data_IF_008059688673
#
_entry.id   IF_008059688673
#
_cell.length_a   1.000
_cell.length_b   1.000
_cell.length_c   1.000
_cell.angle_alpha   90.00
_cell.angle_beta   90.00
_cell.angle_gamma   90.00
#
_symmetry.space_group_name_H-M   'P 1'
#
loop_
_entity.id
_entity.type
_entity.pdbx_description
1 polymer ?
#
# COMPACT_ATOMS: atom_id res chain seq x y z
N UNK A 1 23.48 1.08 7.99
CA UNK A 1 23.37 2.30 7.75
C UNK A 1 24.19 2.51 6.01
N UNK A 2 24.66 1.11 5.83
CA UNK A 2 25.00 1.38 4.59
C UNK A 2 23.77 0.58 3.22
N UNK A 3 22.74 -0.35 3.52
CA UNK A 3 21.53 -0.62 3.10
C UNK A 3 20.61 0.73 2.81
N UNK A 4 20.89 1.69 3.86
CA UNK A 4 19.62 2.82 3.77
C UNK A 4 19.99 3.57 2.82
N UNK A 5 21.51 3.94 2.86
CA UNK A 5 22.21 4.89 1.72
C UNK A 5 21.86 4.72 0.23
N UNK A 6 22.54 3.21 0.36
CA UNK A 6 22.00 2.88 -1.56
C UNK A 6 20.90 2.57 -1.52
N UNK A 7 19.65 2.69 -0.69
CA UNK A 7 18.36 2.48 -1.15
C UNK A 7 18.30 4.01 -1.06
N UNK A 8 18.27 4.62 -0.76
CA UNK A 8 17.56 6.02 -1.15
C UNK A 8 18.36 6.74 -2.25
N UNK A 9 19.64 6.83 -2.58
CA UNK A 9 20.29 6.69 -3.73
C UNK A 9 20.21 6.24 -4.88
N UNK A 10 19.49 4.73 -4.75
CA UNK A 10 18.87 3.85 -5.56
C UNK A 10 17.58 5.08 -6.20
N UNK A 11 16.85 4.98 -5.23
CA UNK A 11 15.71 5.92 -5.38
C UNK A 11 15.71 7.38 -5.97
N UNK A 12 16.51 7.89 -5.86
CA UNK A 12 16.94 9.04 -6.05
C UNK A 12 17.50 9.22 -7.66
N UNK A 13 18.36 8.25 -7.77
CA UNK A 13 18.64 7.73 -9.10
C UNK A 13 17.96 7.30 -10.34
N UNK A 14 16.72 6.65 -9.38
CA UNK A 14 15.37 6.35 -10.78
C UNK A 14 14.69 7.86 -11.13
N UNK A 15 14.40 8.49 -10.14
CA UNK A 15 13.64 10.28 -10.05
C UNK A 15 14.85 10.63 -11.29
N UNK A 16 16.48 10.76 -10.85
CA UNK A 16 17.16 11.49 -12.13
C UNK A 16 16.95 11.12 -13.52
N UNK A 17 17.12 9.33 -13.45
CA UNK A 17 16.84 8.98 -15.00
C UNK A 17 15.64 9.05 -15.61
N UNK A 18 14.33 9.45 -15.01
CA UNK A 18 13.39 9.37 -15.20
C UNK A 18 12.79 10.79 -16.11
N UNK A 19 13.70 11.99 -14.98
CA UNK A 19 13.83 13.10 -15.77
C UNK A 19 14.54 13.45 -16.48
N UNK A 20 16.24 12.90 -17.06
CA UNK A 20 16.57 12.65 -17.83
C UNK A 20 16.35 11.86 -19.29
N UNK A 21 15.87 10.86 -19.30
CA UNK A 21 15.30 9.77 -20.48
C UNK A 21 14.32 10.51 -21.80
N UNK A 22 14.73 11.67 -21.98
CA UNK A 22 13.29 12.39 -22.66
C UNK A 22 13.01 11.55 -23.77
N UNK A 23 13.68 10.54 -24.35
CA UNK A 23 13.12 9.82 -25.43
C UNK A 23 12.15 8.88 -24.85
N UNK A 24 11.90 8.26 -23.79
CA UNK A 24 10.75 7.46 -23.28
C UNK A 24 9.78 7.86 -22.42
N UNK A 25 10.06 8.75 -21.59
CA UNK A 25 9.64 9.66 -20.77
C UNK A 25 9.04 10.65 -20.86
N UNK A 26 9.07 11.60 -21.88
CA UNK A 26 9.23 12.59 -22.52
C UNK A 26 9.63 13.92 -21.30
N UNK A 27 10.06 13.50 -20.40
CA UNK A 27 11.17 14.26 -19.25
C UNK A 27 10.18 15.37 -18.56
N UNK A 28 9.84 16.32 -18.77
CA UNK A 28 9.31 16.99 -17.55
C UNK A 28 7.77 16.92 -17.96
N UNK A 29 7.59 16.84 -19.27
CA UNK A 29 6.19 16.74 -19.89
C UNK A 29 5.63 16.05 -19.39
N UNK A 30 6.05 14.94 -18.82
CA UNK A 30 5.16 13.34 -18.49
C UNK A 30 4.75 13.14 -19.85
N UNK A 31 4.27 11.65 -19.48
CA UNK A 31 3.59 10.90 -20.95
C UNK A 31 2.28 11.62 -20.50
N UNK A 32 1.55 11.68 -22.16
CA UNK A 32 0.13 12.23 -21.76
C UNK A 32 -0.78 11.37 -22.80
N UNK A 33 -2.18 11.25 -22.42
CA UNK A 33 -2.85 10.44 -23.57
C UNK A 33 -3.17 9.10 -23.39
N UNK A 34 -2.72 8.38 -22.35
CA UNK A 34 -2.53 6.90 -22.14
C UNK A 34 -3.81 6.31 -22.08
N UNK A 35 -4.51 6.02 -23.50
CA UNK A 35 -5.49 5.26 -23.41
C UNK A 35 -5.95 3.93 -23.03
N UNK A 36 -7.36 3.75 -22.19
CA UNK A 36 -7.29 2.14 -21.69
C UNK A 36 -7.76 1.63 -22.94
N UNK A 37 -6.97 0.14 -22.33
CA UNK A 37 -6.50 -0.77 -23.49
C UNK A 37 -8.09 -1.40 -24.14
N UNK A 38 -8.13 -0.94 -25.54
CA UNK A 38 -9.42 -1.04 -26.74
C UNK A 38 -10.46 -2.28 -26.34
N UNK A 39 -10.16 -3.20 -25.35
CA UNK A 39 -10.13 -4.57 -25.13
C UNK A 39 -11.31 -4.37 -23.98
N UNK A 40 -11.56 -3.08 -23.15
CA UNK A 40 -12.22 -2.79 -22.34
C UNK A 40 -13.36 -1.92 -23.26
N UNK A 41 -13.17 -1.40 -24.15
CA UNK A 41 -14.37 -0.31 -24.55
C UNK A 41 -15.93 -1.42 -24.93
N UNK A 42 -15.48 -2.51 -24.76
CA UNK A 42 -16.98 -3.53 -24.97
C UNK A 42 -18.03 -3.25 -24.24
N UNK A 43 -18.18 -2.14 -22.95
CA UNK A 43 -18.82 -1.63 -21.97
C UNK A 43 -19.33 -0.71 -22.88
N UNK A 44 -20.47 0.03 -22.36
CA UNK A 44 -21.26 1.28 -22.94
C UNK A 44 -20.81 2.77 -22.25
N UNK A 45 -19.65 2.51 -21.67
CA UNK A 45 -18.60 3.49 -21.52
C UNK A 45 -17.27 2.72 -21.02
N UNK A 46 -16.26 3.45 -21.60
CA UNK A 46 -15.12 3.08 -21.40
C UNK A 46 -14.65 3.18 -19.79
N UNK A 47 -14.90 4.21 -18.66
CA UNK A 47 -14.36 4.30 -17.72
C UNK A 47 -15.33 3.39 -16.66
N UNK A 48 -16.52 2.56 -17.60
CA UNK A 48 -17.01 1.46 -16.21
C UNK A 48 -16.15 0.34 -16.55
N UNK A 49 -16.08 0.26 -17.56
CA UNK A 49 -14.93 -1.06 -18.23
C UNK A 49 -13.94 -1.07 -17.55
N UNK A 50 -12.74 -0.10 -17.20
CA UNK A 50 -11.55 0.18 -16.76
C UNK A 50 -11.65 0.12 -15.25
N UNK A 51 -13.07 0.78 -14.49
CA UNK A 51 -13.51 0.50 -13.03
C UNK A 51 -13.68 -1.32 -12.90
N UNK A 52 -14.41 -1.88 -13.17
CA UNK A 52 -14.57 -3.52 -12.99
C UNK A 52 -13.36 -4.01 -13.31
N UNK A 53 -13.12 -3.75 -14.48
CA UNK A 53 -11.33 -4.29 -14.49
C UNK A 53 -10.30 -4.48 -13.35
N UNK A 54 -10.26 -3.30 -13.56
CA UNK A 54 -9.52 -2.69 -12.18
C UNK A 54 -9.89 -3.29 -10.84
N UNK A 55 -11.14 -3.28 -10.30
CA UNK A 55 -11.73 -3.50 -9.48
C UNK A 55 -11.17 -5.40 -9.17
N UNK A 56 -11.71 -6.11 -10.27
CA UNK A 56 -11.33 -7.69 -10.60
C UNK A 56 -9.80 -7.80 -10.34
N UNK A 57 -8.99 -7.32 -10.40
CA UNK A 57 -7.75 -7.49 -10.32
C UNK A 57 -7.03 -7.00 -9.01
N UNK A 58 -7.58 -5.72 -8.37
CA UNK A 58 -8.04 -5.40 -6.87
C UNK A 58 -8.06 -6.87 -5.67
N UNK A 59 -9.35 -6.94 -6.34
CA UNK A 59 -9.77 -8.31 -5.41
C UNK A 59 -8.77 -9.70 -5.58
N UNK A 60 -8.62 -10.02 -6.62
CA UNK A 60 -7.74 -11.16 -6.91
C UNK A 60 -6.45 -10.99 -6.53
N UNK A 61 -5.72 -9.78 -6.08
CA UNK A 61 -4.39 -9.20 -5.57
C UNK A 61 -4.74 -9.94 -4.01
N UNK A 62 -6.22 -8.93 -3.57
CA UNK A 62 -6.23 -9.21 -2.23
C UNK A 62 -6.15 -10.59 -1.72
N UNK A 63 -6.77 -11.14 -2.59
CA UNK A 63 -7.54 -13.02 -2.11
C UNK A 63 -6.12 -13.47 -2.36
N UNK A 64 -5.30 -13.12 -2.93
CA UNK A 64 -4.01 -13.83 -3.34
C UNK A 64 -2.99 -13.53 -2.27
N UNK A 65 -3.07 -12.38 -1.75
CA UNK A 65 -2.09 -11.83 -0.12
C UNK A 65 -2.45 -12.85 0.86
N UNK A 66 -3.57 -12.77 1.13
CA UNK A 66 -4.71 -13.63 2.05
C UNK A 66 -4.39 -15.05 2.12
N UNK A 67 -4.46 -15.67 0.93
CA UNK A 67 -3.90 -17.06 0.32
C UNK A 67 -2.52 -17.19 0.61
N UNK A 68 -1.44 -16.27 0.73
CA UNK A 68 -0.25 -16.22 0.84
C UNK A 68 -0.05 -16.21 2.13
N UNK A 69 -0.56 -15.19 2.93
CA UNK A 69 -0.74 -15.25 4.24
C UNK A 69 -0.92 -16.28 5.30
N UNK A 70 -2.11 -17.13 4.69
CA UNK A 70 -2.46 -18.23 5.51
C UNK A 70 -1.38 -19.46 5.05
N UNK A 71 -1.04 -19.54 4.22
CA UNK A 71 0.18 -20.49 3.41
C UNK A 71 0.82 -20.75 4.74
N UNK A 72 1.62 -21.94 4.57
CA UNK A 72 2.96 -22.19 5.37
C UNK A 72 4.13 -21.17 4.84
N UNK A 73 4.10 -20.77 3.65
CA UNK A 73 5.05 -19.25 3.23
C UNK A 73 4.75 -17.95 4.38
N UNK A 74 3.29 -17.73 4.87
CA UNK A 74 3.56 -16.87 5.63
C UNK A 74 3.76 -17.08 6.61
N UNK A 75 3.55 -18.14 7.37
CA UNK A 75 3.95 -18.70 9.02
C UNK A 75 5.71 -18.58 9.14
N UNK A 76 6.04 -18.58 7.70
CA UNK A 76 7.52 -18.57 7.92
C UNK A 76 8.07 -17.32 7.87
N UNK A 77 7.48 -16.43 7.28
CA UNK A 77 7.83 -15.08 7.52
C UNK A 77 7.37 -14.52 8.83
N UNK A 78 6.04 -14.95 9.08
CA UNK A 78 5.91 -14.49 10.79
C UNK A 78 7.07 -15.19 11.63
N UNK A 79 7.15 -16.18 11.20
CA UNK A 79 8.74 -16.87 12.46
C UNK A 79 9.98 -16.02 12.30
N UNK A 80 10.00 -15.49 10.66
CA UNK A 80 11.67 -14.62 10.36
C UNK A 80 11.34 -13.30 11.10
N UNK A 81 9.83 -12.97 11.37
CA UNK A 81 9.48 -11.50 11.90
C UNK A 81 9.99 -11.58 13.57
N UNK A 82 9.74 -12.81 14.18
CA UNK A 82 9.96 -12.74 16.08
C UNK A 82 11.33 -12.88 16.07
N UNK A 83 12.11 -13.78 15.69
CA UNK A 83 13.58 -13.93 15.46
C UNK A 83 14.20 -14.45 14.14
N UNK A 84 14.94 -14.05 13.93
CA UNK A 84 15.75 -14.14 12.40
C UNK A 84 16.69 -15.46 12.97
N UNK A 85 17.06 -15.10 14.16
CA UNK A 85 18.27 -16.35 14.47
C UNK A 85 18.01 -17.17 14.74
N UNK A 86 16.50 -17.17 15.62
CA UNK A 86 15.61 -18.52 15.56
C UNK A 86 15.34 -19.18 14.27
N UNK A 87 14.99 -18.76 13.22
CA UNK A 87 15.04 -19.67 11.95
C UNK A 87 15.67 -20.03 11.33
N UNK A 88 16.96 -19.31 11.61
CA UNK A 88 18.42 -19.69 11.18
C UNK A 88 18.72 -21.13 11.15
N UNK A 89 18.40 -21.41 13.13
CA UNK A 89 18.82 -22.14 13.72
C UNK A 89 18.12 -23.45 13.45
N UNK A 90 16.83 -23.06 12.97
CA UNK A 90 15.58 -24.21 12.71
C UNK A 90 16.28 -24.70 11.18
N UNK A 91 17.54 -24.15 10.59
CA UNK A 91 17.79 -24.78 8.92
C UNK A 91 16.94 -23.69 7.94
N UNK A 92 16.24 -22.64 7.85
CA UNK A 92 15.67 -22.00 6.86
C UNK A 92 16.43 -21.36 6.52
N UNK A 93 16.01 -20.49 5.43
CA UNK A 93 16.93 -19.29 4.85
C UNK A 93 16.56 -18.46 4.98
N UNK A 94 16.57 -17.52 5.66
CA UNK A 94 16.06 -16.32 6.07
C UNK A 94 16.40 -15.08 4.41
N UNK A 95 17.16 -15.21 4.42
CA UNK A 95 17.67 -14.59 3.33
C UNK A 95 16.56 -14.53 2.15
N UNK A 96 16.60 -15.81 1.81
CA UNK A 96 16.19 -15.91 0.25
C UNK A 96 14.26 -15.88 0.86
N UNK A 97 14.05 -16.29 2.32
CA UNK A 97 12.35 -15.78 2.44
C UNK A 97 12.29 -14.46 2.47
N UNK A 98 13.30 -13.02 2.59
CA UNK A 98 13.42 -11.91 2.79
C UNK A 98 13.03 -11.24 1.52
N UNK A 99 13.89 -12.41 0.58
CA UNK A 99 13.91 -11.39 -1.15
C UNK A 99 13.03 -11.97 -1.35
N UNK A 100 12.12 -13.45 -1.15
CA UNK A 100 10.70 -13.63 -2.19
C UNK A 100 9.76 -12.64 -1.56
N UNK A 101 9.77 -12.49 -0.18
CA UNK A 101 8.93 -11.55 -0.02
C UNK A 101 8.63 -10.04 -0.43
N UNK A 102 10.10 -9.53 -0.79
CA UNK A 102 10.12 -8.52 -1.53
C UNK A 102 9.89 -8.19 -2.92
N UNK A 103 10.20 -9.01 -3.79
CA UNK A 103 9.72 -9.71 -4.90
C UNK A 103 8.12 -9.58 -5.09
N UNK A 104 7.17 -10.30 -3.99
CA UNK A 104 6.06 -10.22 -4.28
C UNK A 104 5.12 -8.57 -3.76
N UNK A 105 5.73 -8.06 -2.98
CA UNK A 105 5.67 -6.88 -2.73
C UNK A 105 6.03 -6.00 -3.52
N UNK A 106 7.06 -6.07 -4.16
CA UNK A 106 7.61 -5.11 -5.76
C UNK A 106 6.36 -5.29 -6.75
N UNK A 107 6.13 -6.91 -7.00
CA UNK A 107 5.31 -7.33 -8.12
C UNK A 107 3.94 -6.22 -7.71
N UNK A 108 2.98 -6.37 -7.02
CA UNK A 108 2.07 -5.36 -6.25
C UNK A 108 2.09 -4.14 -6.52
N UNK A 109 3.02 -3.91 -5.48
CA UNK A 109 3.61 -2.24 -5.97
C UNK A 109 3.15 -1.84 -7.51
N UNK A 110 4.35 -2.21 -7.82
CA UNK A 110 4.47 -2.04 -10.08
C UNK A 110 3.02 -2.38 -10.62
N UNK A 111 1.93 -3.23 -10.14
CA UNK A 111 0.66 -3.26 -10.39
C UNK A 111 -0.04 -2.43 -10.37
N UNK A 112 0.02 -2.10 -9.28
CA UNK A 112 -0.84 -1.18 -8.85
C UNK A 112 0.06 0.57 -9.70
N UNK A 113 0.89 0.97 -9.32
CA UNK A 113 1.44 1.29 -10.10
C UNK A 113 0.56 1.94 -11.87
N UNK A 114 1.16 0.49 -12.28
CA UNK A 114 0.42 0.73 -13.63
C UNK A 114 -1.18 1.15 -13.79
N UNK A 115 -1.83 0.50 -12.98
CA UNK A 115 -3.37 1.27 -12.83
C UNK A 115 -3.56 2.48 -12.71
N UNK A 116 -2.56 2.91 -12.05
CA UNK A 116 -2.77 4.50 -11.44
C UNK A 116 -2.16 5.68 -12.46
N UNK A 117 -1.35 5.38 -13.57
CA UNK A 117 -0.99 5.79 -15.06
C UNK A 117 -2.23 5.49 -15.20
N UNK A 118 -3.20 4.62 -15.83
CA UNK A 118 -4.10 4.14 -17.11
C UNK A 118 -5.17 5.05 -16.16
N UNK A 119 -5.39 5.14 -14.89
CA UNK A 119 -6.19 6.24 -14.35
C UNK A 119 -6.05 7.36 -14.07
N UNK A 120 -5.15 8.22 -14.29
CA UNK A 120 -5.09 9.38 -14.25
C UNK A 120 -4.67 9.85 -15.89
N UNK A 121 -4.11 9.10 -16.70
CA UNK A 121 -4.17 9.36 -17.90
C UNK A 121 -2.90 10.41 -18.53
N UNK A 122 -2.53 10.91 -17.65
CA UNK A 122 -1.04 11.63 -17.64
C UNK A 122 -0.55 11.09 -16.61
N UNK A 123 1.42 11.16 -16.44
CA UNK A 123 2.21 10.67 -15.39
C UNK A 123 3.28 11.78 -15.14
N UNK A 124 3.26 12.62 -14.24
CA UNK A 124 4.40 13.36 -14.03
C UNK A 124 5.74 12.87 -13.21
N UNK A 125 6.65 13.50 -13.36
CA UNK A 125 7.55 13.17 -12.69
C UNK A 125 7.57 12.61 -11.32
N UNK A 126 6.79 13.74 -10.84
CA UNK A 126 6.67 14.61 -9.41
C UNK A 126 5.96 12.93 -8.71
N UNK A 127 4.81 12.13 -9.04
CA UNK A 127 4.54 10.70 -8.93
C UNK A 127 5.41 9.48 -8.16
N UNK A 128 6.75 9.61 -8.74
CA UNK A 128 8.08 8.85 -8.54
C UNK A 128 9.05 9.75 -7.43
N UNK A 129 8.64 11.13 -6.83
CA UNK A 129 9.55 11.64 -5.71
C UNK A 129 9.35 10.90 -4.28
N UNK A 130 10.64 11.15 -3.55
CA UNK A 130 10.11 10.56 -2.30
C UNK A 130 9.05 10.77 -1.43
N UNK A 131 7.82 11.69 -1.44
CA UNK A 131 7.11 12.57 -1.18
C UNK A 131 5.68 11.39 -1.10
N UNK A 132 5.75 11.11 -2.76
CA UNK A 132 5.05 10.47 -2.98
C UNK A 132 4.77 9.05 -2.43
N UNK A 133 6.10 8.26 -1.82
CA UNK A 133 6.37 7.26 -0.90
C UNK A 133 5.55 7.64 0.40
N UNK A 134 6.08 8.41 0.68
CA UNK A 134 6.05 8.91 2.30
C UNK A 134 4.48 9.28 2.29
N UNK A 135 3.64 9.27 1.49
CA UNK A 135 2.41 9.45 1.59
C UNK A 135 1.47 7.97 1.80
N UNK A 136 1.90 7.57 0.61
CA UNK A 136 1.62 5.95 0.60
C UNK A 136 2.18 5.38 2.05
N UNK A 137 3.17 5.55 2.44
CA UNK A 137 3.72 5.27 4.10
C UNK A 137 2.62 5.02 4.82
N UNK A 138 2.24 6.97 5.09
CA UNK A 138 1.05 7.33 5.93
C UNK A 138 0.19 6.32 6.10
N UNK A 139 -0.48 6.40 4.31
CA UNK A 139 -1.68 5.70 4.66
C UNK A 139 -1.73 4.14 4.94
N UNK A 140 -0.68 3.78 4.86
CA UNK A 140 -0.34 2.43 5.25
C UNK A 140 -0.52 2.17 7.19
N UNK A 141 0.41 2.92 7.68
CA UNK A 141 0.67 3.16 8.90
C UNK A 141 -0.77 3.29 9.36
N UNK A 142 -1.80 4.35 9.10
CA UNK A 142 -2.63 4.78 9.33
C UNK A 142 -4.00 3.55 9.30
N UNK A 143 -3.82 3.10 8.14
CA UNK A 143 -5.15 2.05 8.87
C UNK A 143 -4.82 0.76 9.47
N UNK A 144 -2.99 0.68 8.90
CA UNK A 144 -2.42 -0.59 10.63
C UNK A 144 -2.03 -1.18 10.07
N UNK A 145 -0.35 -1.50 10.12
CA UNK A 145 0.32 -2.45 9.44
C UNK A 145 0.61 -3.95 9.30
N UNK A 146 -0.44 -4.47 10.42
CA UNK A 146 -0.41 -5.88 10.03
C UNK A 146 -1.55 -6.46 9.38
N UNK A 147 -2.73 -5.61 9.17
CA UNK A 147 -4.07 -6.11 8.68
C UNK A 147 -4.13 -5.22 6.77
N UNK A 148 -4.37 -6.31 6.27
CA UNK A 148 -4.45 -6.29 4.75
C UNK A 148 -6.01 -5.43 4.16
N UNK A 149 -6.70 -5.55 5.36
CA UNK A 149 -7.86 -4.79 5.50
C UNK A 149 -7.70 -3.30 5.95
N UNK A 150 -7.00 -3.17 7.06
CA UNK A 150 -7.04 -1.80 7.17
C UNK A 150 -5.77 -1.23 6.49
N UNK A 151 -4.41 -1.24 6.07
CA UNK A 151 -4.17 -0.93 4.69
C UNK A 151 -5.67 -0.42 3.58
N UNK A 152 -6.25 -0.95 2.80
CA UNK A 152 -7.42 -0.58 2.03
C UNK A 152 -7.84 0.83 2.77
N UNK A 153 -8.60 0.29 4.03
CA UNK A 153 -9.67 1.32 4.80
C UNK A 153 -8.47 2.46 5.19
N UNK A 154 -7.44 2.45 5.72
CA UNK A 154 -6.77 3.49 5.81
C UNK A 154 -5.85 4.38 4.60
N UNK A 155 -5.80 3.41 3.64
CA UNK A 155 -5.38 4.30 2.05
C UNK A 155 -6.84 5.11 1.63
N UNK A 156 -8.35 4.54 1.71
CA UNK A 156 -9.50 5.08 1.28
C UNK A 156 -9.87 6.20 2.27
N UNK A 157 -9.83 6.22 3.51
CA UNK A 157 -9.69 7.83 4.33
C UNK A 157 -8.42 8.30 4.20
N UNK A 158 -7.48 8.15 3.90
CA UNK A 158 -6.55 9.40 3.55
C UNK A 158 -6.42 9.91 2.84
N UNK A 159 -6.58 8.88 1.31
CA UNK A 159 -7.20 9.54 0.06
C UNK A 159 -8.12 10.27 0.00
N UNK A 160 -9.85 10.34 0.25
CA UNK A 160 -10.91 11.21 0.58
C UNK A 160 -10.35 12.25 1.84
N UNK A 161 -9.85 12.60 2.51
CA UNK A 161 -9.21 13.11 2.90
C UNK A 161 -8.11 14.19 2.58
N UNK A 162 -7.33 13.78 1.63
CA UNK A 162 -6.43 14.08 0.68
C UNK A 162 -7.33 15.27 -0.29
N UNK A 163 -8.09 14.71 -0.66
CA UNK A 163 -9.05 15.16 -1.93
C UNK A 163 -10.35 16.71 -1.40
N UNK A 164 -10.35 16.12 -0.08
CA UNK A 164 -10.95 17.32 0.46
C UNK A 164 -10.43 18.52 0.58
N UNK A 165 -9.21 18.31 1.62
CA UNK A 165 -8.19 18.91 2.55
C UNK A 165 -7.64 19.89 1.06
N UNK A 166 -6.92 19.27 0.27
CA UNK A 166 -6.52 19.74 -1.17
C UNK A 166 -7.40 20.88 -2.34
N UNK A 167 -8.77 21.00 -1.62
CA UNK A 167 -9.69 21.56 -2.52
C UNK A 167 -10.06 22.69 -1.33
N UNK A 168 -9.66 22.78 -0.08
CA UNK A 168 -10.08 23.97 1.12
C UNK A 168 -8.50 24.79 1.24
N UNK A 169 -7.23 23.95 0.97
CA UNK A 169 -6.04 24.73 1.29
C UNK A 169 -4.93 23.91 0.90
N UNK A 170 -3.87 24.23 0.42
CA UNK A 170 -2.56 24.36 -0.63
C UNK A 170 -1.58 24.34 0.44
N UNK A 171 -1.63 23.74 1.57
CA UNK A 171 -0.84 23.45 2.52
C UNK A 171 -1.44 22.03 3.61
N UNK A 172 -2.21 20.66 2.64
CA UNK A 172 -2.99 19.95 3.01
C UNK A 172 -1.85 18.26 3.59
N UNK A 173 -0.74 18.74 3.28
CA UNK A 173 0.11 18.21 3.52
C UNK A 173 0.75 18.07 5.17
N UNK A 174 0.87 19.05 5.69
CA UNK A 174 1.05 19.53 6.89
C UNK A 174 -0.08 18.86 7.76
N UNK A 175 -1.03 19.05 7.39
CA UNK A 175 -2.41 18.39 8.13
C UNK A 175 -2.24 17.34 7.81
N UNK A 176 -1.82 16.24 6.94
CA UNK A 176 -2.12 14.97 6.91
C UNK A 176 -1.02 14.47 7.89
N UNK A 177 0.00 15.10 7.86
CA UNK A 177 1.33 14.56 8.67
C UNK A 177 0.95 15.16 10.13
N UNK A 178 0.36 16.10 10.76
CA UNK A 178 0.03 15.98 11.95
C UNK A 178 -1.01 15.14 12.28
N UNK A 179 -2.00 14.75 11.50
CA UNK A 179 -3.18 14.12 12.05
C UNK A 179 -2.42 12.48 12.09
N UNK A 180 -1.97 12.23 11.01
CA UNK A 180 -0.51 11.66 11.31
C UNK A 180 -0.17 10.96 12.40
N UNK A 181 1.03 11.76 13.05
CA UNK A 181 1.56 12.12 14.17
C UNK A 181 0.39 11.53 15.81
N UNK A 182 -0.51 12.40 15.38
CA UNK A 182 -2.18 11.98 16.28
C UNK A 182 -2.54 10.43 16.38
N UNK A 183 -2.70 9.86 15.29
CA UNK A 183 -2.96 8.53 15.21
C UNK A 183 -2.15 7.41 15.58
N UNK A 184 -0.55 8.54 15.52
CA UNK A 184 0.61 7.29 15.53
C UNK A 184 0.54 7.09 17.47
N UNK A 185 0.26 8.58 17.93
CA UNK A 185 0.56 8.63 19.55
C UNK A 185 -1.17 7.96 20.35
N UNK A 186 -1.97 8.11 19.82
CA UNK A 186 -3.20 7.48 20.29
C UNK A 186 -3.69 6.08 20.10
N UNK A 187 -2.86 6.12 18.97
CA UNK A 187 -3.29 4.41 18.23
C UNK A 187 -2.41 3.65 17.47
N UNK A 188 -1.47 3.37 18.22
CA UNK A 188 -0.17 2.90 17.85
C UNK A 188 -0.56 1.03 16.73
N UNK A 189 -1.51 0.55 16.83
CA UNK A 189 -1.66 -0.52 15.97
C UNK A 189 -3.06 -0.08 14.98
N UNK A 190 -2.65 1.36 14.72
CA UNK A 190 -3.77 2.37 13.42
C UNK A 190 -5.38 1.66 13.21
N UNK A 191 -5.97 1.73 13.03
CA UNK A 191 -7.61 2.12 13.26
C UNK A 191 -7.45 0.63 12.93
N UNK A 192 -7.45 -0.53 12.42
CA UNK A 192 -7.70 -2.10 12.48
C UNK A 192 -7.43 -2.23 13.99
N UNK A 193 -6.75 -1.49 14.68
CA UNK A 193 -6.29 -2.31 16.17
C UNK A 193 -7.49 -2.04 17.01
N UNK A 194 -7.52 -1.03 16.66
CA UNK A 194 -9.21 -0.17 17.47
C UNK A 194 -10.30 -1.29 17.22
N UNK A 195 -11.20 -1.28 15.87
CA UNK A 195 -11.46 -2.57 15.52
C UNK A 195 -11.54 -3.76 15.87
N UNK A 196 -10.31 -4.43 15.97
CA UNK A 196 -10.32 -5.65 16.31
C UNK A 196 -10.36 -5.07 18.23
N UNK A 197 -9.77 -4.85 19.00
CA UNK A 197 -9.94 -4.67 20.47
C UNK A 197 -11.47 -4.55 20.39
N UNK A 198 -12.26 -3.21 20.00
CA UNK A 198 -13.84 -3.11 20.08
C UNK A 198 -14.01 -4.55 19.60
N UNK A 199 -14.06 -5.10 18.47
CA UNK A 199 -14.67 -6.76 18.42
C UNK A 199 -14.64 -7.83 19.32
N UNK A 200 -13.08 -7.53 19.80
CA UNK A 200 -13.11 -8.28 20.89
C UNK A 200 -13.94 -8.65 22.12
N UNK A 201 -13.70 -6.97 22.53
CA UNK A 201 -14.64 -6.47 24.04
C UNK A 201 -16.25 -6.99 23.84
N UNK A 202 -17.15 -6.68 22.96
CA UNK A 202 -18.13 -6.84 22.34
C UNK A 202 -18.45 -8.54 22.21
N UNK A 203 -17.23 -9.30 21.53
CA UNK A 203 -17.44 -10.98 21.70
C UNK A 203 -17.27 -11.02 23.23
N UNK A 204 -16.69 -10.81 24.12
CA UNK A 204 -16.15 -11.07 25.41
C UNK A 204 -17.41 -10.80 26.18
N UNK A 205 -18.51 -9.36 25.66
CA UNK A 205 -19.75 -9.36 26.75
C UNK A 205 -20.71 -10.13 26.00
N UNK A 206 -20.86 -11.35 24.91
CA UNK A 206 -22.13 -11.96 24.49
C UNK A 206 -21.58 -13.14 25.40
N UNK A 207 -20.52 -13.41 25.64
CA UNK A 207 -20.02 -14.86 26.15
C UNK A 207 -20.49 -14.68 27.90
N UNK A 208 -20.66 -13.36 28.36
CA UNK A 208 -20.66 -13.34 30.11
C UNK A 208 -22.27 -13.44 30.32
N UNK A 209 -22.90 -13.23 29.37
CA UNK A 209 -24.77 -12.98 29.57
C UNK A 209 -25.17 -14.69 29.07
N UNK A 210 -24.41 -15.57 28.45
CA UNK A 210 -24.74 -16.96 28.74
C UNK A 210 -24.09 -17.86 29.92
N UNK A 211 -23.22 -17.35 30.76
CA UNK A 211 -22.93 -18.21 32.01
C UNK A 211 -23.99 -17.70 33.28
N UNK A 212 -24.39 -16.69 32.94
CA UNK A 212 -25.38 -15.89 33.68
C UNK A 212 -27.22 -16.87 34.04
N UNK A 213 -27.46 -17.08 32.96
CA UNK A 213 -28.67 -18.23 33.01
C UNK A 213 -28.24 -19.89 33.30
#
# INVERSE_FOLDING_TARGET
MYFLMLTLVLGQLVWALVLQWISLTKGTTGISGIKVPQFLMGFSSPNVGFYYFTLVISYAVVIGLIAINKSPFGLKLRGVRESESRMKMLGYNTSFLKWLAFMISSFVASLSGMFYVYYSGIINPDAITLNASNQVMIASIFGGVNSIFGAIIGTGIIKVLEIVLSGITQRYLLIIGILFLIVIVFAPKGVTGILESIWIRFSKDKQKSEVKD
#
